data_IF_598435363859
#
_entry.id   IF_598435363859
#
_cell.length_a   1.000
_cell.length_b   1.000
_cell.length_c   1.000
_cell.angle_alpha   90.00
_cell.angle_beta   90.00
_cell.angle_gamma   90.00
#
_symmetry.space_group_name_H-M   'P 1'
#
loop_
_entity.id
_entity.type
_entity.pdbx_description
1 polymer ?
#
# COMPACT_ATOMS: atom_id res chain seq x y z
N UNK A 1 -1.40 -5.30 4.73
CA UNK A 1 -1.56 -6.27 4.03
C UNK A 1 -0.98 -7.34 4.73
N UNK A 2 -1.09 -8.31 4.56
CA UNK A 2 0.21 -9.58 5.53
C UNK A 2 1.01 -10.68 4.09
N UNK A 3 1.72 -10.14 3.69
CA UNK A 3 2.45 -10.73 2.60
C UNK A 3 3.20 -12.46 3.23
N UNK A 4 2.60 -13.25 2.29
CA UNK A 4 2.96 -14.82 2.12
C UNK A 4 4.33 -14.60 1.29
N UNK A 5 5.20 -15.77 1.76
CA UNK A 5 6.45 -16.24 0.79
C UNK A 5 5.81 -17.02 -0.61
N UNK A 6 6.65 -16.18 -1.51
CA UNK A 6 6.28 -16.24 -2.80
C UNK A 6 4.95 -16.11 -3.18
N UNK A 7 4.52 -15.56 -3.18
CA UNK A 7 2.92 -14.46 -3.35
C UNK A 7 2.86 -13.05 -3.60
N UNK A 8 1.62 -13.15 -4.44
CA UNK A 8 1.77 -11.77 -4.38
C UNK A 8 -0.09 -11.58 -3.72
N UNK A 9 0.26 -10.69 -2.45
CA UNK A 9 -1.00 -10.19 -1.86
C UNK A 9 -1.27 -9.12 -1.81
N UNK A 10 -2.75 -9.18 -2.24
CA UNK A 10 -3.61 -7.49 -2.34
C UNK A 10 -4.07 -7.50 -1.01
N UNK A 11 -4.20 -5.90 -0.74
CA UNK A 11 -5.07 -5.83 0.29
C UNK A 11 -6.78 -5.53 -0.21
N UNK A 12 -7.39 -5.20 0.52
CA UNK A 12 -9.10 -5.09 0.27
C UNK A 12 -9.09 -4.01 -0.66
N UNK A 13 -8.61 -2.57 -0.86
CA UNK A 13 -8.53 -2.37 -1.64
C UNK A 13 -9.11 -0.67 -1.21
N UNK A 14 -9.23 0.27 -2.25
CA UNK A 14 -9.93 1.68 -2.15
C UNK A 14 -11.21 1.56 -3.26
N UNK A 15 -12.27 1.82 -2.99
CA UNK A 15 -13.45 1.10 -3.89
C UNK A 15 -13.81 3.05 -4.19
N UNK A 16 -14.07 3.22 -5.13
CA UNK A 16 -14.89 4.59 -6.03
C UNK A 16 -16.48 4.05 -6.39
N UNK A 17 -16.93 5.21 -5.75
CA UNK A 17 -18.68 4.66 -5.81
C UNK A 17 -19.65 5.80 -6.31
N UNK A 18 -20.40 5.91 -6.59
CA UNK A 18 -21.45 6.43 -7.40
C UNK A 18 -22.04 7.66 -5.89
N UNK A 19 -21.92 7.57 -5.06
CA UNK A 19 -22.19 8.04 -3.72
C UNK A 19 -21.22 8.92 -3.21
N UNK A 20 -19.71 8.21 -3.41
CA UNK A 20 -18.19 8.91 -2.84
C UNK A 20 -17.53 8.24 -3.72
N UNK A 21 -18.02 9.66 -4.99
CA UNK A 21 -16.96 9.37 -6.33
C UNK A 21 -14.97 9.54 -5.60
N UNK A 22 -14.24 9.04 -5.96
CA UNK A 22 -12.86 9.17 -5.50
C UNK A 22 -11.69 9.72 -6.28
N UNK A 23 -10.52 10.26 -5.78
CA UNK A 23 -9.61 11.15 -6.03
C UNK A 23 -8.68 10.58 -5.05
N UNK A 24 -8.03 9.31 -6.00
CA UNK A 24 -6.82 8.72 -5.10
C UNK A 24 -5.68 10.07 -5.28
N UNK A 25 -5.19 10.39 -4.29
CA UNK A 25 -4.09 11.43 -3.99
C UNK A 25 -2.61 10.61 -4.06
N UNK A 26 -2.66 10.02 -2.48
CA UNK A 26 -1.34 9.31 -2.45
C UNK A 26 -1.01 8.10 -1.85
N UNK A 27 -0.38 7.07 -1.91
CA UNK A 27 -0.71 5.74 -0.25
C UNK A 27 0.72 6.41 0.31
N UNK A 28 0.20 6.39 1.83
CA UNK A 28 0.98 6.57 3.08
C UNK A 28 1.79 5.44 3.54
N UNK A 29 2.80 4.42 3.42
CA UNK A 29 3.23 2.74 3.82
C UNK A 29 4.44 3.29 4.46
N UNK A 30 4.51 1.91 4.86
CA UNK A 30 5.53 1.35 5.79
C UNK A 30 5.48 -0.16 5.33
N UNK A 31 6.75 -0.74 5.34
CA UNK A 31 6.69 -2.20 5.52
C UNK A 31 7.27 -2.47 7.10
N UNK A 32 7.18 -3.48 7.06
CA UNK A 32 7.79 -4.49 8.71
C UNK A 32 9.21 -4.95 8.49
N UNK A 33 9.28 -5.59 7.76
CA UNK A 33 11.30 -5.91 7.07
C UNK A 33 11.22 -5.85 5.24
N UNK A 34 12.40 -5.35 5.29
CA UNK A 34 12.64 -5.82 3.86
C UNK A 34 13.11 -7.14 3.50
N UNK A 35 12.48 -8.11 2.73
CA UNK A 35 12.34 -9.47 2.39
C UNK A 35 12.74 -9.84 0.87
N UNK A 36 13.24 -8.72 -0.18
CA UNK A 36 13.24 -8.12 -1.18
C UNK A 36 11.94 -8.43 -2.08
N UNK A 37 11.06 -7.41 -1.06
CA UNK A 37 9.86 -7.60 -2.07
C UNK A 37 9.41 -6.72 -2.88
N UNK A 38 8.72 -6.62 -3.93
CA UNK A 38 8.00 -5.80 -4.45
C UNK A 38 6.30 -4.85 -3.92
N UNK A 39 6.73 -3.34 -4.01
CA UNK A 39 5.12 -3.06 -3.27
C UNK A 39 4.75 -2.57 -4.89
N UNK A 40 3.63 -3.05 -4.93
CA UNK A 40 2.90 -2.65 -5.91
C UNK A 40 1.42 -1.95 -6.20
N UNK A 41 0.81 -0.91 -7.06
CA UNK A 41 -0.15 -0.26 -7.19
C UNK A 41 -0.88 -0.39 -8.20
N UNK A 42 -2.42 -1.31 -7.90
CA UNK A 42 -2.76 -1.60 -9.16
C UNK A 42 -4.60 -0.95 -9.07
N UNK A 43 -5.14 -0.22 -10.10
CA UNK A 43 -6.02 -0.11 -10.68
C UNK A 43 -6.56 -1.07 -11.44
N UNK A 44 -7.67 -1.74 -10.73
CA UNK A 44 -8.62 -3.23 -11.62
C UNK A 44 -6.75 -3.66 -11.63
N UNK A 45 -6.75 -4.33 -13.01
CA UNK A 45 -6.03 -4.99 -13.70
C UNK A 45 -4.73 -4.30 -14.02
N UNK A 46 -4.36 -3.19 -14.07
CA UNK A 46 -3.43 -2.31 -14.66
C UNK A 46 -2.48 -1.69 -13.11
N UNK A 47 -1.10 -2.15 -13.64
CA UNK A 47 0.01 -2.02 -12.72
C UNK A 47 -0.02 -0.55 -12.67
N UNK A 48 -0.41 0.26 -11.86
CA UNK A 48 0.29 1.98 -11.71
C UNK A 48 1.31 2.46 -11.50
N UNK A 49 2.15 1.37 -10.79
CA UNK A 49 3.49 1.46 -10.08
C UNK A 49 3.98 0.13 -9.28
N UNK A 50 5.08 -0.05 -9.55
CA UNK A 50 6.23 -1.42 -8.70
C UNK A 50 7.10 -0.47 -7.91
N UNK A 51 7.35 -0.64 -7.02
CA UNK A 51 9.28 -0.02 -6.12
C UNK A 51 9.64 -1.12 -5.66
N UNK A 52 10.64 -1.76 -5.45
CA UNK A 52 11.71 -2.23 -4.06
C UNK A 52 11.10 -1.82 -3.07
N UNK A 53 11.10 -2.91 -2.33
CA UNK A 53 10.79 -2.80 -0.81
C UNK A 53 12.03 -1.85 0.05
N UNK A 54 13.03 -1.86 -0.38
CA UNK A 54 14.52 -1.23 0.15
C UNK A 54 14.50 0.12 -0.01
N UNK A 55 13.44 0.90 -1.11
CA UNK A 55 12.84 2.07 -1.15
C UNK A 55 12.24 2.82 0.04
N UNK A 56 11.60 1.77 0.64
CA UNK A 56 10.20 1.98 1.50
C UNK A 56 10.83 1.91 2.87
N UNK A 57 10.61 3.06 3.97
CA UNK A 57 11.25 2.94 5.52
C UNK A 57 10.49 1.52 6.12
N UNK A 58 10.99 0.61 6.74
CA UNK A 58 10.99 0.01 7.69
C UNK A 58 10.41 0.52 8.71
N UNK A 59 9.06 -0.15 9.54
CA UNK A 59 8.72 0.09 10.95
C UNK A 59 10.10 -1.07 11.36
N UNK A 60 11.13 -0.80 12.09
CA UNK A 60 11.83 -1.72 12.41
C UNK A 60 11.29 -2.89 13.52
N UNK A 61 11.56 -3.69 13.37
CA UNK A 61 11.33 -5.04 14.54
C UNK A 61 11.56 -4.61 15.92
N UNK A 62 11.06 -3.99 16.40
CA UNK A 62 11.63 -3.94 17.96
C UNK A 62 11.03 -5.63 18.28
N UNK A 63 12.12 -5.45 19.64
CA UNK A 63 11.64 -7.08 20.18
C UNK A 63 10.32 -7.69 20.58
N UNK A 64 10.22 -8.89 20.27
CA UNK A 64 8.78 -9.50 20.04
C UNK A 64 7.61 -9.11 20.96
N UNK A 65 7.72 -7.98 22.18
CA UNK A 65 7.48 -7.49 22.66
C UNK A 65 6.92 -6.17 23.10
N UNK A 66 7.46 -5.14 21.82
CA UNK A 66 7.19 -3.92 21.72
C UNK A 66 7.02 -3.55 20.01
N UNK A 67 5.64 -3.03 19.86
CA UNK A 67 5.36 -2.71 18.85
C UNK A 67 5.79 -0.92 18.99
N UNK A 68 7.00 -0.40 17.83
CA UNK A 68 6.91 0.59 17.31
C UNK A 68 5.94 1.57 16.68
N UNK A 69 4.61 1.82 17.39
CA UNK A 69 3.31 2.24 16.82
C UNK A 69 3.73 4.04 17.22
N UNK A 70 4.85 4.52 16.18
CA UNK A 70 4.84 5.79 15.93
C UNK A 70 6.34 5.97 15.50
N UNK A 71 6.11 6.77 14.19
CA UNK A 71 7.34 7.64 14.07
C UNK A 71 6.95 8.45 12.39
N UNK A 72 6.34 10.00 12.65
CA UNK A 72 5.82 9.90 11.54
C UNK A 72 6.82 10.14 9.98
N UNK A 73 7.30 9.20 9.66
CA UNK A 73 8.14 8.60 8.61
C UNK A 73 6.92 7.61 7.75
N UNK A 74 6.39 8.16 7.41
CA UNK A 74 5.29 7.18 6.04
C UNK A 74 5.70 7.82 4.89
N UNK A 75 6.34 7.28 4.03
CA UNK A 75 6.28 7.31 2.73
C UNK A 75 4.96 7.49 1.92
N UNK A 76 4.86 8.74 1.80
CA UNK A 76 4.03 9.33 0.85
C UNK A 76 4.45 9.19 -0.75
N UNK A 77 3.83 7.96 -1.49
CA UNK A 77 4.09 7.71 -2.78
C UNK A 77 2.77 8.81 -3.81
N UNK A 78 2.96 9.38 -4.18
CA UNK A 78 1.94 9.75 -5.52
C UNK A 78 1.64 8.98 -6.28
N UNK A 79 0.41 9.09 -6.26
CA UNK A 79 -0.29 7.69 -7.64
C UNK A 79 -1.08 9.28 -8.37
N UNK A 80 -2.07 9.92 -7.61
CA UNK A 80 -2.72 11.19 -8.28
C UNK A 80 -3.38 10.56 -9.62
N UNK A 81 -4.73 9.82 -9.08
CA UNK A 81 -5.42 8.95 -10.30
C UNK A 81 -6.90 9.67 -10.05
N UNK A 82 -7.84 10.08 -10.65
CA UNK A 82 -9.17 10.25 -10.81
C UNK A 82 -9.61 8.85 -10.90
N UNK A 83 -10.69 7.76 -9.83
CA UNK A 83 -10.66 6.86 -9.98
C UNK A 83 -12.21 6.60 -10.27
N UNK A 84 -12.76 6.44 -11.73
CA UNK A 84 -13.60 5.87 -12.48
C UNK A 84 -14.61 4.93 -11.19
N UNK A 85 -16.19 6.24 -11.40
CA UNK A 85 -17.29 5.30 -10.62
C UNK A 85 -16.89 3.55 -10.73
N UNK A 86 -17.05 2.91 -9.53
CA UNK A 86 -17.24 1.37 -9.54
C UNK A 86 -16.03 0.41 -9.97
N UNK A 87 -14.58 1.50 -9.91
CA UNK A 87 -13.17 1.01 -9.50
C UNK A 87 -12.86 0.59 -8.23
N UNK A 88 -11.54 -0.05 -8.40
CA UNK A 88 -11.09 0.11 -7.02
C UNK A 88 -8.89 -0.30 -7.04
N UNK A 89 -8.65 0.40 -6.45
CA UNK A 89 -7.42 0.83 -6.28
C UNK A 89 -6.81 -0.21 -4.98
N UNK A 90 -6.23 -1.38 -5.63
CA UNK A 90 -5.50 -1.61 -4.57
C UNK A 90 -3.79 -1.79 -4.07
N UNK A 91 -3.55 -1.61 -3.34
CA UNK A 91 -1.75 -2.46 -3.05
C UNK A 91 -1.84 -3.49 -2.60
N UNK A 92 -0.38 -3.88 -3.26
CA UNK A 92 0.12 -5.08 -3.04
C UNK A 92 1.93 -5.39 -3.04
N UNK A 93 1.55 -6.25 -2.16
CA UNK A 93 3.29 -6.96 -1.96
C UNK A 93 3.29 -8.24 -2.70
N UNK A 94 4.18 -8.16 -3.26
CA UNK A 94 4.83 -9.32 -4.09
C UNK A 94 6.42 -9.69 -2.89
N UNK A 95 6.48 -10.87 -1.92
CA UNK A 95 7.34 -11.32 -1.17
C UNK A 95 8.16 -12.54 -1.82
N UNK A 96 9.65 -12.49 -1.93
CA UNK A 96 9.91 -13.94 -1.32
C UNK A 96 10.13 -14.77 0.12
N UNK A 97 9.69 -13.83 0.58
CA UNK A 97 9.87 -13.89 2.16
C UNK A 97 8.83 -13.12 2.85
N UNK A 98 8.06 -13.90 3.73
CA UNK A 98 7.29 -12.76 4.80
C UNK A 98 7.13 -11.59 4.78
N UNK A 99 6.48 -10.75 4.48
CA UNK A 99 6.97 -8.94 4.67
C UNK A 99 5.48 -8.22 4.89
N UNK A 100 5.37 -7.06 5.93
CA UNK A 100 3.56 -6.85 5.70
C UNK A 100 3.78 -5.29 5.50
N UNK A 101 2.62 -5.06 4.78
CA UNK A 101 2.57 -3.20 4.15
C UNK A 101 1.81 -2.97 5.53
N UNK A 102 2.16 -1.60 6.28
CA UNK A 102 1.02 -0.92 7.26
C UNK A 102 1.06 0.35 6.81
N UNK A 103 0.04 1.09 6.26
CA UNK A 103 -0.57 2.15 5.66
C UNK A 103 -1.79 2.81 5.34
N UNK A 104 -2.06 3.58 4.72
CA UNK A 104 -3.61 4.33 4.37
C UNK A 104 -3.36 4.72 3.08
N UNK A 105 -4.45 4.71 2.43
CA UNK A 105 -4.83 5.53 1.34
C UNK A 105 -5.19 6.94 1.71
N UNK A 106 -4.91 8.05 1.03
CA UNK A 106 -4.62 9.36 1.18
C UNK A 106 -5.68 9.93 -0.20
N UNK A 107 -7.04 10.36 -0.22
CA UNK A 107 -8.07 10.34 -1.64
C UNK A 107 -8.43 11.42 -0.72
N UNK A 108 -9.43 12.18 -1.84
CA UNK A 108 -10.62 12.95 -1.74
C UNK A 108 -11.81 12.52 -2.36
N UNK A 109 -12.62 12.82 -1.89
CA UNK A 109 -14.01 12.72 -2.23
C UNK A 109 -14.38 14.29 -3.23
N UNK A 110 -14.52 13.42 -5.10
CA UNK A 110 -14.78 14.57 -5.88
C UNK A 110 -16.60 14.67 -5.89
N UNK A 111 -16.72 15.67 -6.14
CA UNK A 111 -18.57 16.19 -6.25
C UNK A 111 -18.72 16.44 -7.95
#
# INVERSE_FOLDING_TARGET
VTGGANTTTYDAGLTSSAEAPKRLKSIMINISTHATAKVQGWLEREKVFELPDDLIDTIELAPSNRFPMSLNKLNEIPVGVDMPVGTTFKVAIECIAAANICGAYRYEVIS
#
